data_IF_679512882906
#
_entry.id   IF_679512882906
#
_cell.length_a   1.000
_cell.length_b   1.000
_cell.length_c   1.000
_cell.angle_alpha   90.00
_cell.angle_beta   90.00
_cell.angle_gamma   90.00
#
_symmetry.space_group_name_H-M   'P 1'
#
loop_
_entity.id
_entity.type
_entity.pdbx_description
1 polymer ?
#
# COMPACT_ATOMS: atom_id res chain seq x y z
N UNK A 1 33.32 -51.66 -5.34
CA UNK A 1 32.26 -51.45 -4.32
C UNK A 1 32.29 -49.73 -3.87
N UNK A 2 33.33 -49.15 -3.62
CA UNK A 2 33.20 -47.62 -2.78
C UNK A 2 32.57 -46.71 -3.64
N UNK A 3 33.17 -46.79 -4.99
CA UNK A 3 32.39 -45.56 -6.24
C UNK A 3 30.68 -46.04 -6.17
N UNK A 4 30.28 -47.40 -6.23
CA UNK A 4 28.73 -47.37 -6.24
C UNK A 4 28.48 -46.76 -5.06
N UNK A 5 28.58 -46.74 -3.86
CA UNK A 5 28.20 -46.07 -2.61
C UNK A 5 28.46 -44.70 -2.58
N UNK A 6 29.20 -44.14 -3.28
CA UNK A 6 29.42 -42.65 -3.83
C UNK A 6 28.16 -42.30 -4.07
N UNK A 7 27.97 -43.34 -5.67
CA UNK A 7 26.99 -42.83 -6.53
C UNK A 7 25.67 -42.94 -5.75
N UNK A 8 25.27 -44.31 -5.19
CA UNK A 8 23.85 -43.78 -4.38
C UNK A 8 23.48 -43.17 -3.66
N UNK A 9 24.74 -42.17 -2.86
CA UNK A 9 24.39 -41.24 -1.48
C UNK A 9 23.92 -40.08 -2.35
N UNK A 10 25.02 -39.53 -3.39
CA UNK A 10 24.63 -38.77 -4.06
C UNK A 10 23.38 -39.07 -4.89
N UNK A 11 23.11 -39.44 -5.19
CA UNK A 11 21.83 -39.69 -5.53
C UNK A 11 19.78 -39.86 -4.70
N UNK A 12 20.60 -40.46 -3.50
CA UNK A 12 19.61 -40.18 -2.42
C UNK A 12 19.62 -38.53 -2.14
N UNK A 13 20.88 -37.99 -2.15
CA UNK A 13 20.89 -36.73 -1.66
C UNK A 13 19.90 -35.10 -2.55
N UNK A 14 19.89 -35.73 -3.85
CA UNK A 14 19.52 -35.22 -5.12
C UNK A 14 18.01 -35.40 -5.32
N UNK A 15 17.79 -36.47 -4.82
CA UNK A 15 16.14 -36.70 -4.87
C UNK A 15 15.30 -36.04 -3.02
N UNK A 16 16.31 -36.08 -2.25
CA UNK A 16 15.71 -34.88 -0.97
C UNK A 16 15.58 -33.72 -1.33
N UNK A 17 15.86 -33.14 -2.58
CA UNK A 17 15.95 -31.58 -2.65
C UNK A 17 15.08 -30.96 -3.07
N UNK A 18 13.76 -32.14 -3.56
CA UNK A 18 12.59 -31.51 -4.15
C UNK A 18 11.39 -31.46 -2.06
N UNK A 19 11.79 -29.96 -2.03
CA UNK A 19 10.89 -29.21 -0.83
C UNK A 19 9.42 -29.13 -1.08
N UNK A 20 8.72 -29.84 -0.66
CA UNK A 20 7.33 -29.29 -0.73
C UNK A 20 6.89 -27.81 -0.57
N UNK A 21 7.25 -27.41 -1.36
CA UNK A 21 6.84 -25.73 -0.72
C UNK A 21 5.45 -25.65 -1.16
N UNK A 22 4.65 -26.24 -1.92
CA UNK A 22 2.92 -26.23 -1.33
C UNK A 22 2.45 -26.76 0.25
N UNK A 23 2.95 -28.06 1.21
CA UNK A 23 3.02 -28.15 2.00
C UNK A 23 2.89 -26.75 3.32
N UNK A 24 4.14 -25.59 3.27
CA UNK A 24 4.00 -24.67 4.06
C UNK A 24 3.38 -23.48 3.51
N UNK A 25 2.19 -23.72 2.67
CA UNK A 25 1.55 -22.62 2.24
C UNK A 25 -0.22 -22.80 2.50
N UNK A 26 0.32 -22.50 3.94
CA UNK A 26 -1.32 -22.60 4.56
C UNK A 26 -2.07 -21.75 4.24
N UNK A 27 -3.18 -22.09 3.50
CA UNK A 27 -4.34 -21.57 2.81
C UNK A 27 -5.09 -20.52 4.66
N UNK A 28 -4.67 -19.39 4.43
CA UNK A 28 -5.25 -18.85 5.70
C UNK A 28 -6.23 -18.53 5.21
N UNK A 29 -7.63 -18.91 5.96
CA UNK A 29 -9.21 -18.78 5.52
C UNK A 29 -9.14 -17.96 6.19
N UNK A 30 -8.76 -16.86 7.56
CA UNK A 30 -8.92 -15.98 7.66
C UNK A 30 -7.99 -14.54 7.49
N UNK A 31 -7.26 -14.83 6.82
CA UNK A 31 -6.70 -13.58 5.69
C UNK A 31 -7.26 -13.33 4.55
N UNK A 32 -7.83 -11.28 3.99
CA UNK A 32 -7.83 -11.40 2.86
C UNK A 32 -7.71 -11.06 1.94
N UNK A 33 -6.89 -12.27 1.02
CA UNK A 33 -6.38 -12.53 -0.54
C UNK A 33 -6.72 -10.86 -0.95
N UNK A 34 -6.24 -10.61 -2.28
CA UNK A 34 -5.96 -9.96 -2.78
C UNK A 34 -7.06 -10.28 -3.89
N UNK A 35 -7.68 -11.49 -4.65
CA UNK A 35 -8.66 -12.25 -5.00
C UNK A 35 -9.72 -12.08 -3.89
N UNK A 36 -9.70 -12.54 -3.04
CA UNK A 36 -11.03 -12.35 -1.93
C UNK A 36 -11.62 -11.13 -2.01
N UNK A 37 -10.50 -9.95 -1.41
CA UNK A 37 -10.82 -8.79 -1.89
C UNK A 37 -11.59 -8.07 -2.65
N UNK A 38 -11.28 -8.80 -3.94
CA UNK A 38 -11.77 -8.74 -5.58
C UNK A 38 -13.21 -9.15 -5.58
N UNK A 39 -13.29 -9.98 -4.89
CA UNK A 39 -14.80 -10.88 -5.37
C UNK A 39 -15.79 -10.72 -5.67
N UNK A 40 -15.86 -9.35 -5.29
CA UNK A 40 -17.25 -8.39 -5.12
C UNK A 40 -17.63 -6.92 -4.82
N UNK A 41 -18.06 -6.34 -5.27
CA UNK A 41 -18.68 -4.74 -5.04
C UNK A 41 -18.11 -4.26 -3.23
N UNK A 42 -19.05 -5.11 -2.39
CA UNK A 42 -18.52 -4.67 -1.03
C UNK A 42 -17.17 -4.68 -0.49
N UNK A 43 -16.29 -6.12 -0.60
CA UNK A 43 -15.05 -5.91 -0.18
C UNK A 43 -14.23 -4.88 -0.83
N UNK A 44 -14.42 -4.95 -2.49
CA UNK A 44 -13.67 -3.66 -3.60
C UNK A 44 -13.58 -2.42 -3.12
N UNK A 45 -14.73 -1.91 -2.52
CA UNK A 45 -15.45 -0.59 -2.08
C UNK A 45 -14.80 -0.38 -0.66
N UNK A 46 -14.62 -1.58 0.22
CA UNK A 46 -13.98 -1.09 1.40
C UNK A 46 -12.27 -1.13 1.25
N UNK A 47 -11.73 -1.86 0.18
CA UNK A 47 -10.54 -1.74 -0.47
C UNK A 47 -9.97 0.06 -0.94
N UNK A 48 -10.67 0.26 -1.98
CA UNK A 48 -10.82 2.15 -2.02
C UNK A 48 -11.19 2.92 -0.76
N UNK A 49 -12.04 2.41 0.10
CA UNK A 49 -11.92 3.14 0.99
C UNK A 49 -10.74 3.43 2.25
N UNK A 50 -10.00 2.30 2.01
CA UNK A 50 -8.55 2.21 2.44
C UNK A 50 -7.59 3.20 2.16
N UNK A 51 -7.45 3.80 0.68
CA UNK A 51 -7.25 4.82 0.30
C UNK A 51 -7.66 6.37 1.05
N UNK A 52 -8.66 6.48 0.77
CA UNK A 52 -9.38 7.65 1.36
C UNK A 52 -8.72 7.84 2.87
N UNK A 53 -8.55 6.86 3.74
CA UNK A 53 -8.62 6.77 4.81
C UNK A 53 -7.01 7.19 5.44
N UNK A 54 -6.19 6.88 4.26
CA UNK A 54 -4.59 7.27 4.15
C UNK A 54 -4.84 8.82 4.20
N UNK A 55 -5.90 9.28 3.30
CA UNK A 55 -5.61 10.84 3.31
C UNK A 55 -6.20 11.74 4.78
N UNK A 56 -6.80 10.85 5.35
CA UNK A 56 -7.36 11.51 6.74
C UNK A 56 -6.66 11.43 7.99
N UNK A 57 -5.54 10.54 7.69
CA UNK A 57 -4.47 10.33 8.60
C UNK A 57 -3.59 12.11 9.03
N UNK A 58 -2.99 12.05 10.45
CA UNK A 58 -2.43 12.92 10.89
C UNK A 58 -1.28 13.30 10.17
N UNK A 59 -0.63 12.46 9.37
CA UNK A 59 0.75 12.49 8.56
C UNK A 59 0.50 12.80 7.22
N UNK A 60 -1.10 13.08 6.88
CA UNK A 60 -1.34 13.82 5.25
C UNK A 60 -1.92 14.41 5.09
N UNK A 61 -2.86 15.03 4.88
CA UNK A 61 -3.73 16.02 4.35
C UNK A 61 -4.98 16.42 5.88
N UNK A 62 -5.21 15.38 6.80
CA UNK A 62 -5.58 15.70 8.23
C UNK A 62 -5.10 16.48 9.30
N UNK A 63 -3.56 16.62 9.11
CA UNK A 63 -2.95 17.48 9.99
C UNK A 63 -1.31 18.11 9.63
N UNK A 64 -0.17 17.68 9.13
CA UNK A 64 0.81 18.17 8.79
C UNK A 64 0.76 18.62 7.32
N UNK A 65 -0.08 18.44 6.67
CA UNK A 65 0.23 18.61 5.18
C UNK A 65 -0.13 20.13 5.19
N UNK A 66 -1.27 20.61 5.52
CA UNK A 66 -1.25 22.18 5.38
C UNK A 66 -0.03 23.21 6.35
N UNK A 67 0.67 22.18 6.60
CA UNK A 67 1.27 23.13 7.38
C UNK A 67 2.74 23.34 6.59
N UNK A 68 2.97 22.51 5.61
CA UNK A 68 3.76 22.96 4.49
C UNK A 68 3.62 24.19 3.40
N UNK A 69 2.02 24.92 3.44
CA UNK A 69 1.74 25.67 2.85
C UNK A 69 1.28 27.31 3.64
N UNK A 70 2.03 26.88 5.31
CA UNK A 70 1.59 28.20 5.76
C UNK A 70 3.17 28.55 5.69
N UNK A 71 3.14 29.88 5.77
CA UNK A 71 4.61 30.66 5.67
C UNK A 71 4.16 31.49 3.99
N UNK A 72 3.28 31.78 3.84
CA UNK A 72 3.25 32.62 2.77
C UNK A 72 2.92 34.10 3.05
N UNK A 73 2.89 35.01 1.75
CA UNK A 73 2.75 36.49 2.24
C UNK A 73 1.51 36.93 3.00
N UNK A 74 0.40 35.78 3.09
CA UNK A 74 -0.94 35.95 3.70
C UNK A 74 -1.01 35.19 4.98
N UNK A 75 -0.18 34.51 5.26
CA UNK A 75 -0.46 33.28 6.90
C UNK A 75 1.36 33.25 7.35
N UNK A 76 1.20 33.41 9.00
CA UNK A 76 2.23 33.18 9.22
C UNK A 76 2.01 32.81 10.59
N UNK A 77 2.92 31.88 11.10
CA UNK A 77 2.26 31.06 12.29
C UNK A 77 3.27 31.29 13.48
N UNK A 78 2.95 32.16 14.75
CA UNK A 78 4.25 31.81 15.44
C UNK A 78 4.52 31.03 16.73
N UNK A 79 4.32 29.63 16.49
CA UNK A 79 4.86 28.94 17.37
C UNK A 79 5.65 28.45 17.29
N UNK A 80 6.80 28.52 18.21
CA UNK A 80 8.49 28.78 18.31
C UNK A 80 8.62 27.45 19.02
N UNK A 81 7.46 26.55 19.75
CA UNK A 81 7.79 25.59 20.38
C UNK A 81 7.38 24.03 19.72
N UNK A 82 7.06 24.26 18.37
CA UNK A 82 7.11 22.48 18.44
C UNK A 82 7.89 22.51 16.93
N UNK A 83 9.25 22.21 17.13
CA UNK A 83 10.55 22.05 16.17
C UNK A 83 10.30 21.69 14.83
N UNK A 84 9.28 20.30 14.91
CA UNK A 84 9.53 19.49 13.54
C UNK A 84 8.16 20.65 12.46
N UNK A 85 7.28 21.19 13.60
CA UNK A 85 5.95 21.95 12.56
C UNK A 85 6.66 23.30 12.21
N UNK A 86 7.27 24.27 12.86
CA UNK A 86 8.41 24.92 12.47
C UNK A 86 9.16 24.74 11.50
N UNK A 87 9.45 23.73 11.14
CA UNK A 87 10.51 23.42 10.68
C UNK A 87 9.71 23.35 9.02
N UNK A 88 8.50 22.64 9.22
CA UNK A 88 7.80 22.79 7.79
C UNK A 88 6.74 23.83 7.29
N UNK A 89 6.15 24.65 8.34
CA UNK A 89 6.08 25.98 8.37
C UNK A 89 6.92 27.36 7.89
N UNK A 90 8.03 27.29 8.12
CA UNK A 90 9.15 28.20 7.97
C UNK A 90 10.17 27.88 6.53
N UNK A 91 9.67 26.76 6.05
CA UNK A 91 10.48 25.93 5.04
C UNK A 91 11.92 25.54 5.30
N UNK A 92 12.01 25.32 6.93
CA UNK A 92 13.34 24.81 7.09
C UNK A 92 13.55 23.72 7.24
N UNK A 93 13.00 22.93 6.42
CA UNK A 93 12.78 21.08 6.43
C UNK A 93 14.00 20.73 5.81
N UNK A 94 14.97 20.00 6.78
CA UNK A 94 15.84 19.26 6.06
C UNK A 94 16.00 18.16 5.50
N UNK A 95 16.40 17.32 5.18
CA UNK A 95 16.48 15.42 4.28
C UNK A 95 15.90 14.54 5.67
N UNK A 96 16.59 15.00 6.92
CA UNK A 96 16.53 14.01 8.25
C UNK A 96 14.86 15.02 9.05
N UNK A 97 14.19 15.56 8.39
CA UNK A 97 12.93 15.85 9.20
C UNK A 97 12.28 14.59 9.09
N UNK A 98 11.87 13.95 10.57
CA UNK A 98 11.14 12.46 10.38
C UNK A 98 9.26 13.22 9.85
N UNK A 99 8.82 14.00 10.42
CA UNK A 99 7.67 14.81 9.59
C UNK A 99 7.65 14.87 8.12
N UNK A 100 8.56 15.37 7.37
CA UNK A 100 8.84 15.14 6.19
C UNK A 100 8.39 13.62 5.85
N UNK A 101 9.35 12.84 6.25
CA UNK A 101 9.58 11.16 5.65
C UNK A 101 7.95 10.58 6.34
N UNK A 102 7.21 11.37 7.63
CA UNK A 102 6.26 10.52 7.91
C UNK A 102 4.91 11.27 6.84
N UNK A 103 5.00 12.25 6.44
CA UNK A 103 4.53 12.38 5.23
C UNK A 103 4.33 12.21 3.60
N UNK A 104 5.56 11.51 3.57
CA UNK A 104 5.87 11.31 2.37
C UNK A 104 5.67 9.64 1.86
N UNK A 105 5.84 8.58 3.16
CA UNK A 105 5.40 8.06 3.34
C UNK A 105 3.61 7.22 3.41
N UNK A 106 2.72 8.40 4.31
CA UNK A 106 1.76 8.18 4.05
C UNK A 106 1.20 8.68 2.48
N UNK A 107 1.52 9.60 1.81
CA UNK A 107 1.31 9.45 0.62
C UNK A 107 1.75 8.25 -0.63
N UNK A 108 2.63 7.81 0.07
CA UNK A 108 3.27 6.53 -0.92
C UNK A 108 2.13 5.10 -0.48
N UNK A 109 2.09 4.98 0.78
CA UNK A 109 0.77 4.46 1.09
C UNK A 109 -0.56 4.34 0.57
N UNK A 110 -1.00 5.55 0.47
CA UNK A 110 -1.90 6.11 -0.58
C UNK A 110 -1.87 5.43 -2.21
N UNK A 111 -0.54 5.36 -2.72
CA UNK A 111 -0.41 4.87 -4.20
C UNK A 111 -0.44 3.75 -4.03
N UNK A 112 0.34 3.18 -3.11
CA UNK A 112 0.34 1.55 -2.96
C UNK A 112 -1.13 1.23 -3.03
N UNK A 113 -1.78 1.36 -2.11
CA UNK A 113 -3.18 0.74 -2.33
C UNK A 113 -4.25 1.31 -3.38
N UNK A 114 -3.97 2.22 -3.93
CA UNK A 114 -4.88 2.69 -5.37
C UNK A 114 -4.16 1.89 -6.42
N UNK A 115 -2.65 1.32 -6.24
CA UNK A 115 -2.25 1.06 -7.41
C UNK A 115 -2.66 -1.29 -7.50
N UNK A 116 -2.84 -1.34 -5.96
CA UNK A 116 -3.63 -2.48 -5.72
C UNK A 116 -5.10 -2.78 -6.54
N UNK A 117 -5.70 -1.63 -6.12
CA UNK A 117 -7.26 -1.48 -6.51
C UNK A 117 -7.18 -1.47 -8.25
N UNK A 118 -6.20 -0.63 -8.47
CA UNK A 118 -6.25 -0.34 -10.15
C UNK A 118 -5.56 -1.96 -10.79
N UNK A 119 -5.05 -2.48 -10.49
CA UNK A 119 -4.17 -3.55 -10.94
C UNK A 119 -5.35 -4.87 -10.83
N UNK A 120 -5.84 -4.61 -9.78
CA UNK A 120 -6.70 -5.94 -9.40
C UNK A 120 -7.96 -6.14 -9.76
N UNK A 121 -9.08 -4.57 -10.07
CA UNK A 121 -10.28 -4.38 -10.74
C UNK A 121 -10.36 -5.06 -11.71
N UNK A 122 -9.59 -4.70 -12.96
CA UNK A 122 -10.04 -5.12 -13.87
C UNK A 122 -9.48 -6.99 -14.59
N UNK A 123 -9.00 -7.00 -13.24
CA UNK A 123 -9.03 -8.61 -13.52
C UNK A 123 -10.24 -9.52 -12.44
N UNK A 124 -11.17 -8.44 -11.79
CA UNK A 124 -12.34 -9.13 -11.15
C UNK A 124 -13.48 -9.96 -11.97
N UNK A 125 -13.55 -10.73 -11.31
CA UNK A 125 -15.33 -10.99 -11.70
C UNK A 125 -16.54 -9.92 -11.51
N UNK A 126 -16.29 -8.98 -10.92
CA UNK A 126 -16.97 -8.06 -10.98
C UNK A 126 -17.12 -7.18 -12.39
N UNK A 127 -15.60 -7.05 -13.00
CA UNK A 127 -15.44 -5.80 -13.83
C UNK A 127 -16.50 -6.26 -15.13
N UNK A 128 -17.32 -7.28 -15.24
CA UNK A 128 -17.74 -7.66 -16.40
C UNK A 128 -19.57 -7.95 -15.58
N UNK A 129 -20.53 -7.74 -16.50
CA UNK A 129 -21.87 -8.33 -16.10
C UNK A 129 -22.62 -7.29 -14.79
N UNK A 130 -23.44 -7.71 -14.47
CA UNK A 130 -24.25 -6.95 -13.39
C UNK A 130 -23.54 -5.82 -12.31
N UNK A 131 -22.55 -6.01 -11.87
CA UNK A 131 -21.52 -5.23 -10.86
C UNK A 131 -20.89 -4.15 -11.78
N UNK A 132 -20.71 -4.33 -13.04
CA UNK A 132 -19.58 -3.96 -13.55
C UNK A 132 -19.18 -1.97 -13.59
N UNK A 133 -20.69 -1.41 -14.15
CA UNK A 133 -20.61 -0.03 -13.57
C UNK A 133 -20.00 0.46 -12.09
N UNK A 134 -20.54 -0.17 -10.96
CA UNK A 134 -20.09 0.25 -9.76
C UNK A 134 -18.51 -0.63 -9.94
N UNK A 135 -17.45 -1.31 -9.78
CA UNK A 135 -16.41 -1.64 -10.50
C UNK A 135 -15.46 -0.64 -11.61
N UNK A 136 -16.13 -0.21 -12.74
CA UNK A 136 -15.56 1.12 -13.11
C UNK A 136 -15.70 2.27 -12.25
N UNK A 137 -16.84 2.57 -11.48
CA UNK A 137 -16.56 3.80 -10.52
C UNK A 137 -15.39 3.56 -9.57
N UNK A 138 -15.48 2.58 -8.88
CA UNK A 138 -14.44 2.06 -8.23
C UNK A 138 -12.63 2.27 -8.38
N UNK A 139 -12.73 1.68 -9.56
CA UNK A 139 -11.75 2.03 -10.50
C UNK A 139 -11.16 3.58 -10.44
N UNK A 140 -12.73 4.27 -11.23
CA UNK A 140 -11.91 5.74 -11.76
C UNK A 140 -11.57 6.08 -9.57
N UNK A 141 -12.33 6.04 -9.13
CA UNK A 141 -12.07 6.55 -7.83
C UNK A 141 -10.30 6.41 -7.46
N UNK A 142 -9.76 5.17 -7.70
CA UNK A 142 -8.79 4.65 -7.39
C UNK A 142 -7.69 5.84 -7.96
N UNK A 143 -8.15 5.56 -8.95
CA UNK A 143 -7.13 6.47 -10.81
C UNK A 143 -6.88 7.73 -10.03
N UNK A 144 -8.23 8.53 -9.68
CA UNK A 144 -7.98 10.04 -9.24
C UNK A 144 -7.50 9.75 -8.00
N UNK A 145 -7.44 9.23 -7.02
CA UNK A 145 -7.33 9.62 -5.45
C UNK A 145 -4.89 8.97 -5.75
N UNK A 146 -5.01 8.46 -6.53
CA UNK A 146 -3.61 8.45 -6.76
C UNK A 146 -3.04 9.46 -7.05
N UNK A 147 -3.68 9.95 -8.50
CA UNK A 147 -3.14 11.28 -8.71
C UNK A 147 -3.40 12.96 -7.99
N UNK A 148 -3.95 12.27 -6.89
CA UNK A 148 -4.02 13.00 -5.44
C UNK A 148 -3.17 13.26 -4.59
N UNK A 149 -2.08 11.69 -4.55
CA UNK A 149 -1.36 11.71 -3.67
C UNK A 149 0.12 12.21 -4.50
#
# INVERSE_FOLDING_TARGET
MKKIIYSVSIFLTLLGLNSCQDWLDADSKSVFTEESTFSNVDFASKAVFGIYQTFTTGDSYGYYYPFTKIDSDIEFTFSANEGAKNQLAHYAGTPGSKKLEEMWNALYFAIERANLCIDNLPLSPIWEGADSKEAHRLYGEAVTLRALA
#
